data_IF_399452657023
#
_entry.id   IF_399452657023
#
_cell.length_a   1.000
_cell.length_b   1.000
_cell.length_c   1.000
_cell.angle_alpha   90.00
_cell.angle_beta   90.00
_cell.angle_gamma   90.00
#
_symmetry.space_group_name_H-M   'P 1'
#
loop_
_entity.id
_entity.type
_entity.pdbx_description
1 polymer ?
#
# COMPACT_ATOMS: atom_id res chain seq x y z
N UNK A 1 27.01 14.93 8.82
CA UNK A 1 28.87 15.49 9.22
C UNK A 1 29.75 13.93 9.26
N UNK A 2 29.28 12.81 9.23
CA UNK A 2 30.37 11.36 9.38
C UNK A 2 31.08 11.38 8.48
N UNK A 3 30.90 11.70 7.14
CA UNK A 3 31.61 11.84 6.33
C UNK A 3 32.92 12.66 6.44
N UNK A 4 32.06 14.33 6.53
CA UNK A 4 33.68 15.30 6.67
C UNK A 4 34.36 14.90 7.77
N UNK A 5 33.82 14.78 9.13
CA UNK A 5 34.38 13.74 10.06
C UNK A 5 35.39 12.63 10.25
N UNK A 6 35.45 12.28 8.89
CA UNK A 6 36.28 10.78 8.33
C UNK A 6 35.66 9.10 8.90
N UNK A 7 34.70 9.34 10.10
CA UNK A 7 34.20 8.76 10.59
C UNK A 7 33.59 7.37 9.84
N UNK A 8 34.25 6.10 9.72
CA UNK A 8 34.28 4.80 9.00
C UNK A 8 32.70 4.42 10.05
N UNK A 9 31.97 3.24 9.13
CA UNK A 9 30.48 2.86 9.58
C UNK A 9 30.74 1.78 8.52
N UNK A 10 29.91 0.50 8.69
CA UNK A 10 29.47 -0.47 8.02
C UNK A 10 29.21 0.09 6.42
N UNK A 11 29.97 -0.69 5.23
CA UNK A 11 29.99 -0.14 3.97
C UNK A 11 28.96 -1.55 3.12
N UNK A 12 27.87 -1.78 4.35
CA UNK A 12 26.82 -2.72 3.77
C UNK A 12 25.65 -2.39 3.47
N UNK A 13 25.56 -0.96 3.66
CA UNK A 13 24.51 -0.05 3.49
C UNK A 13 24.61 1.13 2.34
N UNK A 14 23.93 0.89 1.42
CA UNK A 14 22.89 2.03 0.31
C UNK A 14 22.31 3.07 1.41
N UNK A 15 22.24 4.42 0.95
CA UNK A 15 21.66 5.15 0.86
C UNK A 15 21.03 5.76 -0.22
N UNK A 16 19.36 6.32 0.60
CA UNK A 16 19.12 6.46 -0.72
C UNK A 16 18.19 8.25 0.40
N UNK A 17 19.12 9.44 -0.42
CA UNK A 17 18.44 10.35 0.18
C UNK A 17 16.72 11.09 -0.52
N UNK A 18 16.16 11.14 0.82
CA UNK A 18 14.56 12.40 0.94
C UNK A 18 14.94 13.02 1.81
N UNK A 19 13.93 14.22 1.24
CA UNK A 19 14.13 15.15 1.90
C UNK A 19 13.18 15.22 3.43
N UNK A 20 12.55 14.21 3.67
CA UNK A 20 11.69 13.74 4.68
C UNK A 20 11.33 12.48 5.01
N UNK A 21 11.27 11.94 6.17
CA UNK A 21 11.02 10.42 6.63
C UNK A 21 9.58 10.74 6.40
N UNK A 22 9.02 11.90 6.41
CA UNK A 22 7.39 11.44 5.82
C UNK A 22 7.20 11.01 4.52
N UNK A 23 8.15 11.12 3.18
CA UNK A 23 8.23 10.61 1.89
C UNK A 23 8.31 9.70 1.71
N UNK A 24 9.37 8.35 2.94
CA UNK A 24 8.98 6.85 3.05
C UNK A 24 7.35 6.46 3.06
N UNK A 25 7.12 5.71 1.58
CA UNK A 25 6.16 4.80 2.09
C UNK A 25 5.94 3.37 2.39
N UNK A 26 5.29 2.78 2.78
CA UNK A 26 5.51 1.57 2.77
C UNK A 26 5.84 0.42 1.78
N UNK A 27 5.43 1.04 0.44
CA UNK A 27 5.36 0.67 -1.11
C UNK A 27 7.16 0.48 -1.01
N UNK A 28 7.89 1.10 -0.46
CA UNK A 28 9.30 1.30 -0.79
C UNK A 28 10.29 0.09 0.30
N UNK A 29 9.62 -0.03 1.33
CA UNK A 29 9.69 -0.95 2.27
C UNK A 29 9.76 -2.15 1.97
N UNK A 30 8.41 -2.35 1.72
CA UNK A 30 7.95 -3.62 1.10
C UNK A 30 8.47 -3.87 -0.50
N UNK A 31 8.66 -3.23 -1.34
CA UNK A 31 9.66 -3.29 -2.39
C UNK A 31 10.97 -3.99 -2.17
N UNK A 32 11.97 -3.01 -0.80
CA UNK A 32 12.98 -2.95 -0.49
C UNK A 32 13.75 -4.79 -0.43
N UNK A 33 12.44 -5.18 0.46
CA UNK A 33 12.31 -6.84 1.07
C UNK A 33 12.42 -7.64 -0.05
N UNK A 34 11.35 -7.41 -1.18
CA UNK A 34 11.12 -8.22 -2.25
C UNK A 34 12.06 -8.35 -3.14
N UNK A 35 13.00 -7.29 -3.23
CA UNK A 35 14.24 -7.09 -3.71
C UNK A 35 15.48 -7.75 -3.29
N UNK A 36 15.16 -8.55 -2.01
CA UNK A 36 16.10 -9.50 -1.33
C UNK A 36 17.09 -8.51 -0.57
N UNK A 37 16.72 -7.28 -0.17
CA UNK A 37 17.40 -6.45 0.98
C UNK A 37 17.47 -7.07 2.53
N UNK A 38 18.41 -7.34 2.97
CA UNK A 38 18.62 -8.13 4.41
C UNK A 38 17.40 -7.33 5.65
N UNK A 39 17.71 -6.31 5.16
CA UNK A 39 17.23 -4.91 6.11
C UNK A 39 16.68 -3.76 5.58
N UNK A 40 16.11 -2.98 6.66
CA UNK A 40 15.40 -1.58 5.72
C UNK A 40 15.92 -0.77 7.23
N UNK A 41 16.75 0.90 6.86
CA UNK A 41 16.42 1.34 7.95
C UNK A 41 16.31 2.83 7.48
N UNK A 42 15.10 3.34 8.03
CA UNK A 42 14.72 4.57 8.10
C UNK A 42 15.51 5.79 9.24
N UNK A 43 16.11 6.78 8.50
CA UNK A 43 16.73 7.85 9.64
C UNK A 43 16.42 9.50 9.63
N UNK A 44 15.77 9.69 10.46
CA UNK A 44 15.16 10.56 10.60
C UNK A 44 15.91 12.37 11.07
N UNK A 45 14.75 13.10 11.09
CA UNK A 45 14.73 14.62 12.24
C UNK A 45 14.33 13.47 13.88
N UNK A 46 14.80 13.82 15.00
CA UNK A 46 14.07 13.86 16.38
C UNK A 46 12.54 14.26 16.13
N UNK A 47 11.80 13.78 16.94
CA UNK A 47 10.13 13.70 16.89
C UNK A 47 10.31 15.26 17.90
N UNK A 48 9.62 16.58 17.34
CA UNK A 48 9.73 17.89 17.75
C UNK A 48 10.39 18.71 17.02
N UNK A 49 11.65 18.15 16.32
CA UNK A 49 12.59 18.74 15.57
C UNK A 49 12.46 18.47 13.96
N UNK A 50 11.26 18.12 13.58
CA UNK A 50 10.87 18.04 12.03
C UNK A 50 10.85 19.26 11.48
N UNK A 51 12.26 19.37 10.10
CA UNK A 51 12.22 20.70 9.50
C UNK A 51 10.80 21.18 9.02
N UNK A 52 9.91 19.94 8.86
CA UNK A 52 8.58 20.15 8.50
C UNK A 52 7.43 20.26 9.13
N UNK A 53 6.89 21.56 9.16
CA UNK A 53 5.70 21.19 10.28
C UNK A 53 4.35 20.27 10.13
N UNK A 54 4.00 19.51 9.20
CA UNK A 54 3.67 18.55 8.79
C UNK A 54 3.57 17.66 10.09
N UNK A 55 4.67 17.59 10.48
CA UNK A 55 5.61 16.42 11.25
C UNK A 55 5.82 15.24 10.67
N UNK A 56 6.02 15.16 9.44
CA UNK A 56 6.38 14.02 8.69
C UNK A 56 7.01 12.88 9.50
N UNK A 57 7.71 12.94 10.34
CA UNK A 57 8.54 12.03 11.30
C UNK A 57 7.41 11.17 11.81
N UNK A 58 6.62 11.52 12.34
CA UNK A 58 5.86 11.03 12.98
C UNK A 58 4.55 10.05 12.45
N UNK A 59 4.33 10.19 11.24
CA UNK A 59 3.73 9.85 10.13
C UNK A 59 4.26 8.50 9.92
N UNK A 60 5.76 8.61 9.99
CA UNK A 60 6.88 7.43 9.23
C UNK A 60 6.73 6.53 10.41
N UNK A 61 6.85 7.12 11.77
CA UNK A 61 7.31 5.91 12.54
C UNK A 61 5.93 5.13 13.15
N UNK A 62 4.70 5.67 12.96
CA UNK A 62 3.24 4.97 12.82
C UNK A 62 3.27 3.76 11.45
N UNK A 63 3.69 4.29 10.44
CA UNK A 63 3.68 3.72 9.55
C UNK A 63 4.44 2.53 9.65
N UNK A 64 5.77 3.26 10.06
CA UNK A 64 6.66 1.77 10.21
C UNK A 64 6.48 1.18 11.04
N UNK A 65 5.84 1.28 12.19
CA UNK A 65 5.14 -0.03 13.37
C UNK A 65 3.86 -1.03 12.43
N UNK A 66 3.35 -0.20 11.44
CA UNK A 66 2.31 -0.95 10.80
C UNK A 66 2.97 -1.96 9.57
N UNK A 67 4.07 -1.51 9.27
CA UNK A 67 4.67 -2.02 8.32
C UNK A 67 5.43 -3.70 8.67
N UNK A 68 6.09 -3.29 10.33
CA UNK A 68 6.58 -3.99 11.35
C UNK A 68 5.70 -5.58 11.08
N UNK A 69 4.45 -5.01 11.83
CA UNK A 69 3.56 -6.22 11.88
C UNK A 69 2.76 -6.72 10.85
N UNK A 70 2.87 -6.07 9.18
CA UNK A 70 2.45 -6.53 8.48
C UNK A 70 3.74 -7.95 7.81
N UNK A 71 5.01 -7.14 8.08
CA UNK A 71 6.30 -8.51 7.63
C UNK A 71 6.46 -9.70 8.68
N UNK A 72 6.21 -9.21 10.43
CA UNK A 72 5.51 -10.07 11.19
C UNK A 72 4.65 -11.17 10.67
N UNK A 73 3.46 -10.51 10.69
CA UNK A 73 2.56 -11.75 9.71
C UNK A 73 2.68 -12.53 8.46
N UNK A 74 3.68 -12.14 7.15
CA UNK A 74 4.52 -12.49 6.67
C UNK A 74 5.60 -13.78 6.91
N UNK A 75 5.71 -13.99 8.21
CA UNK A 75 6.84 -14.67 8.60
C UNK A 75 8.67 -13.77 8.23
N UNK A 76 8.62 -12.46 8.38
CA UNK A 76 9.48 -12.08 8.43
C UNK A 76 9.59 -11.48 9.67
N UNK A 77 11.09 -11.20 9.72
CA UNK A 77 11.71 -10.46 11.31
C UNK A 77 11.42 -9.29 11.84
N UNK A 78 10.30 -8.34 12.64
CA UNK A 78 10.30 -7.34 12.12
C UNK A 78 11.95 -6.30 12.70
N UNK A 79 12.75 -7.27 13.35
CA UNK A 79 14.10 -6.45 13.87
C UNK A 79 14.50 -5.84 12.26
N UNK A 80 14.09 -6.50 11.14
CA UNK A 80 14.93 -6.34 9.76
C UNK A 80 14.86 -5.04 9.24
N UNK A 81 13.75 -4.23 10.15
CA UNK A 81 13.10 -2.77 9.91
C UNK A 81 13.13 -1.78 10.62
N UNK A 82 14.15 -0.37 10.76
CA UNK A 82 14.41 -0.06 11.94
C UNK A 82 13.78 1.43 11.43
N UNK A 83 13.46 2.13 12.36
CA UNK A 83 13.24 3.87 12.12
C UNK A 83 14.32 4.69 13.58
N UNK A 84 14.73 5.40 12.97
CA UNK A 84 15.88 6.18 14.17
C UNK A 84 15.65 7.32 14.04
N UNK A 85 16.41 8.19 15.07
CA UNK A 85 16.27 9.70 14.98
C UNK A 85 17.69 9.63 15.08
N UNK A 86 18.49 11.27 13.91
CA UNK A 86 19.74 11.56 14.15
C UNK A 86 19.43 12.80 13.50
N UNK A 87 19.81 13.82 14.09
CA UNK A 87 20.48 15.56 13.92
C UNK A 87 21.82 15.39 12.80
N UNK A 88 21.27 16.58 12.55
CA UNK A 88 22.34 16.98 11.04
C UNK A 88 23.85 16.46 11.81
N UNK A 89 24.24 17.32 12.92
CA UNK A 89 25.18 17.57 13.74
C UNK A 89 25.88 16.49 14.36
N UNK A 90 24.70 15.50 14.66
CA UNK A 90 25.51 14.29 15.29
C UNK A 90 25.90 12.95 14.58
N UNK A 91 27.20 13.53 13.80
CA UNK A 91 27.77 12.08 12.98
C UNK A 91 28.45 11.00 13.81
N UNK A 92 28.51 10.99 14.74
CA UNK A 92 28.78 9.70 15.66
C UNK A 92 27.74 8.86 16.05
N UNK A 93 26.71 9.59 16.02
CA UNK A 93 25.09 8.78 16.66
C UNK A 93 24.86 7.90 15.11
N UNK A 94 24.91 8.52 14.01
CA UNK A 94 25.02 7.79 12.72
C UNK A 94 25.67 6.70 12.53
N UNK A 95 27.18 7.23 12.55
CA UNK A 95 27.84 5.93 12.17
C UNK A 95 27.40 4.63 13.41
N UNK A 96 27.29 5.29 14.65
CA UNK A 96 27.01 3.78 15.42
C UNK A 96 25.63 3.16 15.47
N UNK A 97 24.95 3.83 14.73
CA UNK A 97 23.35 3.27 14.43
C UNK A 97 23.56 2.52 13.30
N UNK A 98 24.05 3.12 12.67
CA UNK A 98 24.40 2.13 10.95
C UNK A 98 25.52 1.10 11.22
N UNK A 99 26.35 0.90 11.93
CA UNK A 99 27.00 -0.02 12.62
C UNK A 99 26.07 -1.19 13.67
N UNK A 100 25.50 -1.23 15.14
CA UNK A 100 24.79 -1.18 15.29
C UNK A 100 22.99 -1.76 14.87
N UNK A 101 23.31 -1.10 13.57
CA UNK A 101 21.83 -1.99 12.62
C UNK A 101 22.40 -3.15 11.78
N UNK A 102 23.63 -3.18 10.92
CA UNK A 102 24.32 -3.47 10.14
C UNK A 102 24.61 -4.73 10.77
N UNK A 103 25.16 -5.30 12.23
CA UNK A 103 25.38 -5.87 12.84
C UNK A 103 24.09 -7.32 13.11
N UNK A 104 23.45 -6.25 13.71
CA UNK A 104 21.87 -6.83 14.14
C UNK A 104 21.60 -7.82 12.63
N UNK A 105 21.64 -7.14 11.52
CA UNK A 105 20.98 -7.69 10.08
C UNK A 105 21.86 -9.20 10.43
N UNK A 106 23.48 -8.71 10.29
CA UNK A 106 24.38 -10.13 10.25
C UNK A 106 24.05 -11.12 10.86
N UNK A 107 23.73 -10.91 12.30
CA UNK A 107 23.32 -11.84 13.50
C UNK A 107 22.02 -12.51 12.85
N UNK A 108 21.11 -11.89 12.83
CA UNK A 108 19.56 -12.63 11.98
C UNK A 108 20.29 -13.23 10.74
N UNK A 109 21.37 -12.58 10.01
CA UNK A 109 21.20 -13.59 8.55
C UNK A 109 20.30 -13.16 7.55
N UNK A 110 20.55 -13.87 6.07
CA UNK A 110 20.26 -13.36 5.05
C UNK A 110 18.69 -13.95 4.87
N UNK A 111 17.99 -12.75 4.50
CA UNK A 111 16.43 -12.74 4.22
C UNK A 111 15.88 -14.14 3.80
N UNK A 112 14.73 -14.69 4.18
CA UNK A 112 14.51 -15.89 3.71
C UNK A 112 14.86 -17.40 4.70
N UNK A 113 16.16 -17.70 4.37
CA UNK A 113 17.35 -18.54 5.23
C UNK A 113 17.02 -18.78 6.40
N UNK A 114 17.01 -17.31 7.00
CA UNK A 114 16.79 -17.55 8.46
C UNK A 114 15.51 -17.43 9.33
N UNK A 115 14.59 -17.18 8.54
CA UNK A 115 13.04 -17.19 9.11
C UNK A 115 12.68 -18.85 8.56
N UNK A 116 13.43 -19.51 7.39
CA UNK A 116 13.10 -21.00 6.93
C UNK A 116 11.80 -20.88 6.20
N UNK A 117 12.01 -19.93 5.26
CA UNK A 117 11.23 -19.38 4.17
C UNK A 117 11.99 -19.82 2.96
N UNK A 118 11.42 -20.22 2.08
CA UNK A 118 12.05 -20.15 0.35
C UNK A 118 11.89 -18.80 -0.28
N UNK A 119 13.49 -18.16 -0.47
CA UNK A 119 12.96 -16.79 -0.83
C UNK A 119 12.20 -16.66 -2.32
N UNK A 120 11.94 -17.47 -3.09
CA UNK A 120 11.10 -17.07 -4.25
C UNK A 120 9.27 -16.92 -3.75
N UNK A 121 8.87 -17.90 -2.76
CA UNK A 121 7.85 -17.56 -1.85
C UNK A 121 7.64 -16.31 -1.17
N UNK A 122 8.53 -15.99 -0.55
CA UNK A 122 8.87 -14.82 0.55
C UNK A 122 8.87 -13.58 0.05
N UNK A 123 9.23 -13.86 -1.50
CA UNK A 123 9.13 -12.59 -2.15
C UNK A 123 7.76 -12.21 -3.16
N UNK A 124 6.93 -13.31 -3.37
CA UNK A 124 6.09 -13.59 -4.13
C UNK A 124 4.31 -12.92 -2.86
N UNK A 125 4.56 -13.35 -1.35
CA UNK A 125 3.97 -12.60 -0.41
C UNK A 125 4.19 -11.69 -0.12
N UNK A 126 5.62 -10.94 0.16
CA UNK A 126 6.11 -9.24 -0.26
C UNK A 126 5.33 -8.65 -1.09
N UNK A 127 5.25 -9.18 -2.11
CA UNK A 127 4.77 -8.31 -3.60
C UNK A 127 3.02 -8.49 -3.51
N UNK A 128 2.70 -9.44 -2.83
CA UNK A 128 1.52 -9.26 -2.59
C UNK A 128 0.78 -8.31 -1.63
N UNK A 129 1.56 -8.06 -0.11
CA UNK A 129 1.43 -7.06 0.32
C UNK A 129 1.90 -5.75 -0.44
N UNK A 130 2.74 -5.83 -0.78
CA UNK A 130 2.95 -4.78 -1.59
C UNK A 130 1.77 -3.87 -2.33
N UNK A 131 1.07 -4.65 -3.10
CA UNK A 131 -0.12 -4.56 -4.15
C UNK A 131 -1.08 -4.04 -3.18
N UNK A 132 -0.99 -4.13 -1.66
CA UNK A 132 -2.16 -3.89 -0.74
C UNK A 132 -2.48 -3.00 -0.39
N UNK A 133 -1.14 -2.51 -0.46
CA UNK A 133 -0.89 -0.84 0.40
C UNK A 133 -1.30 0.19 0.23
N UNK A 134 -1.90 0.21 -0.84
CA UNK A 134 -3.26 1.31 -0.97
C UNK A 134 -4.13 1.38 -0.43
N UNK A 135 -4.45 -0.25 -0.25
CA UNK A 135 -5.77 -0.43 0.59
C UNK A 135 -5.69 -0.31 1.93
N UNK A 136 -4.70 -0.98 2.31
CA UNK A 136 -4.35 -1.42 3.82
C UNK A 136 -4.10 0.71 4.43
N UNK A 137 -3.48 1.70 3.41
CA UNK A 137 -3.72 2.95 3.86
C UNK A 137 -4.90 3.51 3.87
N UNK A 138 -5.52 3.18 3.36
CA UNK A 138 -7.20 3.51 3.31
C UNK A 138 -7.54 3.20 4.38
N UNK A 139 -7.68 1.84 4.64
CA UNK A 139 -8.47 1.11 5.60
C UNK A 139 -8.08 1.62 7.58
N UNK A 140 -6.86 2.08 7.51
CA UNK A 140 -6.07 2.07 8.34
C UNK A 140 -5.84 3.63 8.82
N UNK A 141 -6.47 4.20 7.80
CA UNK A 141 -6.25 5.88 7.58
C UNK A 141 -6.43 6.68 9.15
N UNK A 142 -7.35 6.09 9.88
CA UNK A 142 -8.32 7.26 10.72
C UNK A 142 -6.52 7.12 11.77
N UNK A 143 -5.93 5.43 12.10
CA UNK A 143 -4.92 5.32 13.21
C UNK A 143 -3.78 5.99 12.57
N UNK A 144 -3.67 6.01 10.86
CA UNK A 144 -2.02 6.53 10.65
C UNK A 144 -1.82 7.74 10.98
N UNK A 145 -2.97 8.68 10.92
CA UNK A 145 -3.17 9.86 11.26
C UNK A 145 -2.95 10.35 12.63
N UNK A 146 -2.95 9.31 13.71
CA UNK A 146 -2.54 9.55 15.40
C UNK A 146 -1.18 9.94 15.09
N UNK A 147 -0.82 11.37 16.15
CA UNK A 147 -0.07 11.81 16.71
C UNK A 147 0.34 11.41 18.43
N UNK A 148 0.62 10.74 18.62
CA UNK A 148 1.51 10.60 20.50
C UNK A 148 2.61 11.49 20.66
N UNK A 149 2.97 12.16 21.64
CA UNK A 149 3.79 12.40 22.38
C UNK A 149 5.36 11.94 22.66
N UNK A 150 4.12 10.74 23.40
CA UNK A 150 4.75 9.42 23.74
C UNK A 150 5.33 8.27 22.70
N UNK A 151 6.74 7.97 22.28
CA UNK A 151 6.36 7.16 21.10
C UNK A 151 6.73 5.44 21.52
N UNK A 152 6.50 5.33 22.94
CA UNK A 152 6.12 4.17 23.02
C UNK A 152 4.73 3.71 22.66
N UNK A 153 3.52 4.12 23.27
CA UNK A 153 2.24 4.19 22.30
C UNK A 153 2.06 3.36 20.84
N UNK A 154 3.30 4.07 19.94
CA UNK A 154 3.15 3.59 18.53
C UNK A 154 3.68 2.06 18.81
N UNK A 155 4.13 1.65 19.44
CA UNK A 155 4.80 0.19 19.50
C UNK A 155 3.54 -0.45 19.73
N UNK A 156 2.36 -0.33 20.55
CA UNK A 156 1.30 -1.22 21.16
C UNK A 156 0.18 -0.82 20.22
N UNK A 157 0.44 0.43 19.19
CA UNK A 157 -0.37 0.92 18.29
C UNK A 157 -1.33 0.07 17.25
N UNK A 158 -0.52 -1.23 17.03
CA UNK A 158 -1.31 -1.94 15.69
C UNK A 158 -0.76 -3.58 16.80
N UNK A 159 -1.79 -4.58 16.56
CA UNK A 159 -1.34 -6.46 16.66
C UNK A 159 -1.44 -6.89 15.75
N UNK A 160 -1.08 -8.22 15.80
CA UNK A 160 -1.23 -9.52 14.65
C UNK A 160 -2.40 -9.54 14.26
N UNK A 161 -3.36 -9.57 15.62
CA UNK A 161 -4.48 -10.06 14.99
C UNK A 161 -5.04 -8.85 14.35
N UNK A 162 -5.21 -7.67 14.45
CA UNK A 162 -5.80 -6.45 13.38
C UNK A 162 -5.10 -6.61 12.02
N UNK A 163 -4.45 -7.22 12.09
CA UNK A 163 -3.01 -7.29 10.55
C UNK A 163 -3.99 -8.47 9.75
N UNK A 164 -4.26 -9.55 10.82
CA UNK A 164 -4.71 -10.86 9.93
C UNK A 164 -6.24 -10.53 9.75
N UNK A 165 -7.01 -9.71 10.28
CA UNK A 165 -8.48 -9.76 10.24
C UNK A 165 -8.39 -8.70 9.08
N UNK A 166 -7.49 -7.57 8.78
CA UNK A 166 -7.55 -6.69 7.82
C UNK A 166 -6.83 -7.08 6.42
N UNK A 167 -6.40 -7.95 6.35
CA UNK A 167 -6.30 -9.14 5.41
C UNK A 167 -6.61 -9.61 4.69
N UNK A 168 -7.86 -10.87 5.84
CA UNK A 168 -8.53 -11.19 5.40
C UNK A 168 -10.14 -10.61 5.00
N UNK A 169 -10.46 -9.59 5.22
CA UNK A 169 -11.42 -8.63 5.01
C UNK A 169 -11.41 -8.00 3.54
N UNK A 170 -10.13 -8.08 2.90
CA UNK A 170 -9.66 -7.56 1.51
C UNK A 170 -10.81 -7.80 0.71
N UNK A 171 -11.69 -6.53 0.13
CA UNK A 171 -12.93 -6.63 -0.48
C UNK A 171 -12.31 -6.52 -2.29
N UNK A 172 -12.88 -7.50 -2.95
CA UNK A 172 -12.98 -7.71 -4.60
C UNK A 172 -13.73 -6.97 -5.16
N UNK A 173 -13.55 -6.58 -6.16
CA UNK A 173 -15.12 -5.55 -6.79
C UNK A 173 -14.95 -6.20 -8.32
N UNK A 174 -16.31 -6.12 -8.89
CA UNK A 174 -17.04 -6.93 -9.32
C UNK A 174 -18.45 -5.87 -10.51
N UNK A 175 -17.78 -6.08 -11.40
CA UNK A 175 -19.14 -5.37 -12.41
C UNK A 175 -19.91 -6.02 -12.86
N UNK A 176 -21.13 -6.26 -12.56
CA UNK A 176 -22.64 -7.03 -12.96
C UNK A 176 -22.52 -6.62 -14.36
N UNK A 177 -22.49 -8.01 -15.46
CA UNK A 177 -22.36 -7.44 -16.23
C UNK A 177 -24.26 -6.97 -17.11
N UNK A 178 -24.87 -7.66 -16.35
CA UNK A 178 -26.48 -7.36 -16.41
C UNK A 178 -27.15 -6.21 -16.23
N UNK A 179 -26.35 -5.68 -15.23
CA UNK A 179 -27.33 -4.21 -14.39
C UNK A 179 -26.33 -3.07 -15.34
N UNK A 180 -24.70 -3.33 -15.80
CA UNK A 180 -24.10 -2.33 -16.06
C UNK A 180 -24.31 -1.32 -17.37
N UNK A 181 -24.64 -0.48 -17.40
CA UNK A 181 -25.22 0.24 -18.62
C UNK A 181 -24.04 1.39 -19.54
N UNK A 182 -22.93 1.01 -18.91
CA UNK A 182 -21.56 1.37 -20.01
C UNK A 182 -21.57 2.83 -19.96
N UNK A 183 -21.50 3.40 -18.90
CA UNK A 183 -22.02 4.58 -18.55
C UNK A 183 -20.32 5.68 -18.39
N UNK A 184 -19.28 4.71 -18.24
CA UNK A 184 -17.95 5.30 -18.14
C UNK A 184 -17.70 5.62 -16.98
N UNK A 185 -18.17 6.06 -15.98
CA UNK A 185 -17.86 6.94 -14.75
C UNK A 185 -16.84 6.01 -13.82
N UNK A 186 -16.79 4.98 -13.63
CA UNK A 186 -16.05 3.96 -12.49
C UNK A 186 -15.02 3.72 -13.66
N UNK A 187 -14.86 3.77 -14.99
CA UNK A 187 -13.83 3.36 -15.64
C UNK A 187 -12.57 5.11 -15.53
N UNK A 188 -13.70 6.26 -15.39
CA UNK A 188 -12.64 7.58 -15.24
C UNK A 188 -12.55 7.82 -14.12
N UNK A 189 -13.06 7.50 -12.95
CA UNK A 189 -12.34 7.35 -11.64
C UNK A 189 -11.81 6.72 -10.91
N UNK A 190 -11.17 5.31 -11.80
CA UNK A 190 -10.31 4.56 -11.28
C UNK A 190 -8.72 5.18 -11.15
N UNK A 191 -8.49 5.07 -10.15
CA UNK A 191 -6.73 5.65 -10.11
C UNK A 191 -5.84 5.05 -10.38
N UNK A 192 -5.52 3.69 -10.94
CA UNK A 192 -5.01 3.01 -11.33
C UNK A 192 -5.12 2.25 -12.76
N UNK A 193 -5.99 2.84 -13.66
CA UNK A 193 -6.47 2.41 -14.93
C UNK A 193 -6.94 0.88 -15.11
N UNK A 194 -7.55 0.50 -13.86
CA UNK A 194 -7.92 -0.97 -13.88
C UNK A 194 -9.06 -1.69 -14.63
N UNK A 195 -9.76 -0.65 -15.22
CA UNK A 195 -11.23 -0.89 -15.67
C UNK A 195 -10.87 -1.11 -17.27
N UNK A 196 -11.52 -1.40 -17.94
CA UNK A 196 -11.73 -1.96 -19.05
C UNK A 196 -13.45 -1.47 -19.61
N UNK A 197 -13.54 -1.23 -20.97
CA UNK A 197 -14.75 -0.67 -21.62
C UNK A 197 -15.07 0.56 -21.75
N UNK A 198 -16.07 0.81 -23.04
CA UNK A 198 -16.31 2.15 -23.33
C UNK A 198 -17.53 2.46 -23.65
N UNK A 199 -18.20 3.17 -24.46
CA UNK A 199 -19.58 3.74 -24.84
C UNK A 199 -20.21 2.07 -25.46
N UNK A 200 -21.34 1.57 -24.86
CA UNK A 200 -22.10 0.97 -24.79
C UNK A 200 -21.32 -0.56 -25.42
N UNK A 201 -19.94 -0.52 -24.11
CA UNK A 201 -18.99 -1.76 -23.38
C UNK A 201 -18.87 -2.16 -22.52
N UNK A 202 -19.27 -3.42 -21.99
CA UNK A 202 -19.57 -3.94 -20.55
C UNK A 202 -17.95 -3.79 -19.59
N UNK A 203 -17.96 -2.61 -18.57
CA UNK A 203 -16.94 -2.45 -18.20
C UNK A 203 -16.45 -3.85 -17.12
N UNK A 204 -15.13 -4.21 -17.48
CA UNK A 204 -14.61 -5.33 -16.31
C UNK A 204 -13.41 -4.73 -15.93
N UNK A 205 -13.36 -4.93 -14.72
CA UNK A 205 -11.86 -4.76 -13.52
C UNK A 205 -11.14 -5.59 -13.80
N UNK A 206 -9.63 -5.20 -14.17
CA UNK A 206 -8.83 -6.42 -14.06
C UNK A 206 -8.28 -6.57 -12.39
N UNK A 207 -8.18 -7.67 -12.06
CA UNK A 207 -8.39 -7.98 -10.72
C UNK A 207 -6.66 -7.95 -10.35
N UNK A 208 -5.61 -7.85 -11.55
CA UNK A 208 -4.13 -7.71 -10.85
C UNK A 208 -3.85 -6.19 -11.37
N UNK A 209 -4.55 -5.71 -11.62
CA UNK A 209 -4.28 -3.91 -11.42
C UNK A 209 -4.98 -3.04 -10.16
N UNK A 210 -6.16 -4.19 -10.03
CA UNK A 210 -6.93 -2.99 -9.00
C UNK A 210 -6.43 -3.55 -7.39
N UNK A 211 -6.00 -1.52 -7.54
CA UNK A 211 -5.77 -1.78 -5.80
C UNK A 211 -6.83 -1.85 -4.43
N UNK A 212 -8.08 -1.93 -5.06
CA UNK A 212 -8.83 -2.54 -4.14
C UNK A 212 -9.84 -0.72 -3.37
N UNK A 213 -9.19 -0.03 -3.68
CA UNK A 213 -9.82 1.38 -2.84
C UNK A 213 -11.45 2.00 -3.16
N UNK A 214 -12.12 1.05 -3.64
CA UNK A 214 -13.45 0.72 -3.69
C UNK A 214 -13.99 2.51 -4.41
N UNK A 215 -13.08 3.13 -4.81
CA UNK A 215 -14.00 3.85 -5.91
C UNK A 215 -14.96 3.70 -7.01
N UNK A 216 -15.17 2.43 -7.53
CA UNK A 216 -15.95 1.99 -8.81
C UNK A 216 -16.86 2.03 -7.97
N UNK A 217 -16.95 1.60 -6.39
CA UNK A 217 -18.59 1.06 -6.44
C UNK A 217 -18.76 2.26 -6.12
N UNK A 218 -18.26 2.86 -5.29
CA UNK A 218 -18.98 4.32 -4.57
C UNK A 218 -19.38 5.53 -5.68
N UNK A 219 -18.89 5.11 -7.23
CA UNK A 219 -19.42 6.13 -8.13
C UNK A 219 -20.31 5.57 -9.05
N UNK A 220 -20.76 4.22 -8.99
CA UNK A 220 -21.59 3.33 -9.71
C UNK A 220 -23.05 4.38 -9.12
N UNK A 221 -23.60 4.42 -10.33
CA UNK A 221 -25.46 5.19 -9.87
C UNK A 221 -25.65 4.35 -8.90
N UNK A 222 -26.71 5.03 -8.50
CA UNK A 222 -27.49 3.56 -7.06
C UNK A 222 -28.85 3.17 -8.39
N UNK A 223 -29.42 4.08 -9.52
CA UNK A 223 -30.15 3.22 -10.51
C UNK A 223 -29.85 2.19 -10.96
N UNK A 224 -28.31 1.96 -11.30
CA UNK A 224 -27.98 0.36 -12.02
C UNK A 224 -27.26 -0.24 -10.86
N UNK A 225 -26.92 0.42 -9.92
CA UNK A 225 -25.77 -0.29 -8.78
C UNK A 225 -25.42 -1.96 -8.87
N UNK A 226 -24.54 -1.56 -10.46
CA UNK A 226 -23.76 -2.67 -10.71
C UNK A 226 -22.20 -3.07 -10.63
N UNK A 227 -21.99 -2.62 -9.47
CA UNK A 227 -20.33 -2.73 -8.81
C UNK A 227 -20.56 -3.26 -7.70
N UNK A 228 -20.25 -4.85 -7.85
CA UNK A 228 -20.44 -5.75 -6.32
C UNK A 228 -19.48 -5.74 -5.72
N UNK A 229 -19.37 -5.64 -4.02
CA UNK A 229 -18.35 -5.66 -2.81
C UNK A 229 -18.39 -6.74 -2.86
N UNK A 230 -16.91 -7.82 -2.97
CA UNK A 230 -17.16 -9.55 -2.40
C UNK A 230 -16.19 -9.14 -1.66
N UNK A 231 -16.11 -9.75 -0.39
CA UNK A 231 -15.49 -10.39 0.78
C UNK A 231 -15.31 -12.08 1.23
N UNK A 232 -14.56 -12.30 1.12
CA UNK A 232 -14.13 -13.68 0.99
C UNK A 232 -14.93 -14.77 -0.19
N UNK A 233 -15.15 -14.19 -0.94
CA UNK A 233 -15.52 -15.07 -2.14
C UNK A 233 -14.88 -14.80 -3.85
N UNK A 234 -14.48 -15.55 -4.89
CA UNK A 234 -14.15 -15.13 -5.90
C UNK A 234 -14.55 -14.70 -7.25
N UNK A 235 -13.88 -13.13 -7.48
CA UNK A 235 -14.75 -12.94 -8.68
C UNK A 235 -14.95 -13.29 -9.75
N UNK A 236 -16.27 -13.54 -10.33
CA UNK A 236 -16.82 -13.93 -11.31
C UNK A 236 -15.79 -13.60 -12.85
N UNK A 237 -15.41 -14.51 -13.32
CA UNK A 237 -14.59 -14.34 -14.54
C UNK A 237 -15.46 -13.32 -15.67
N UNK A 238 -14.86 -12.85 -15.92
CA UNK A 238 -15.05 -11.54 -16.97
C UNK A 238 -15.82 -12.20 -18.23
N UNK A 239 -17.01 -11.38 -18.50
CA UNK A 239 -17.42 -12.28 -19.93
C UNK A 239 -16.76 -11.98 -20.98
N UNK A 240 -16.89 -12.60 -22.65
CA UNK A 240 -16.16 -12.62 -23.98
C UNK A 240 -16.18 -10.80 -24.55
N UNK A 241 -15.45 -10.70 -25.16
CA UNK A 241 -15.66 -9.22 -25.17
C UNK A 241 -16.86 -8.74 -26.32
N UNK A 242 -16.97 -10.25 -27.38
CA UNK A 242 -18.19 -10.30 -28.04
C UNK A 242 -19.89 -9.95 -27.58
N UNK A 243 -19.66 -10.75 -26.23
CA UNK A 243 -20.78 -10.62 -25.36
C UNK A 243 -21.21 -9.44 -24.18
N UNK A 244 -19.83 -8.33 -24.32
CA UNK A 244 -20.10 -7.35 -23.50
C UNK A 244 -20.62 -5.77 -24.55
N UNK A 245 -20.77 -5.90 -25.71
CA UNK A 245 -21.34 -4.79 -26.34
C UNK A 245 -22.76 -4.88 -26.24
N UNK A 246 -23.19 -3.89 -25.71
CA UNK A 246 -24.44 -2.91 -25.82
C UNK A 246 -25.74 -2.64 -26.97
N UNK A 247 -26.42 -3.59 -27.38
CA UNK A 247 -27.28 -3.16 -28.62
C UNK A 247 -28.43 -2.37 -27.47
N UNK A 248 -28.23 -0.97 -27.91
CA UNK A 248 -29.03 -0.15 -27.53
C UNK A 248 -30.61 0.05 -28.93
N UNK A 249 -31.28 -0.56 -28.37
CA UNK A 249 -32.55 -0.70 -29.73
C UNK A 249 -33.15 1.21 -29.61
N UNK A 250 -33.73 1.62 -30.72
CA UNK A 250 -33.37 3.25 -31.13
C UNK A 250 -35.16 3.48 -30.33
N UNK A 251 -35.74 3.51 -29.49
CA UNK A 251 -37.09 3.53 -29.11
C UNK A 251 -37.41 5.11 -29.86
N UNK A 252 -38.71 5.10 -30.80
CA UNK A 252 -39.02 6.20 -31.79
C UNK A 252 -38.96 6.93 -30.90
N UNK A 253 -39.01 8.50 -31.99
CA UNK A 253 -39.32 9.36 -31.76
C UNK A 253 -40.82 9.40 -31.86
N UNK A 254 -41.78 9.73 -30.52
CA UNK A 254 -43.09 10.19 -30.31
C UNK A 254 -43.07 11.86 -30.70
N UNK A 255 -43.14 11.94 -32.25
CA UNK A 255 -43.50 13.41 -32.57
C UNK A 255 -44.50 13.79 -31.63
N UNK A 256 -44.53 14.71 -30.71
CA UNK A 256 -45.51 15.52 -30.31
C UNK A 256 -45.90 16.25 -31.21
N UNK A 257 -47.69 16.50 -31.42
CA UNK A 257 -48.39 16.30 -32.61
C UNK A 257 -49.19 17.73 -31.82
N UNK A 258 -48.63 19.28 -32.25
CA UNK A 258 -49.39 20.31 -31.96
C UNK A 258 -50.39 20.50 -32.86
N UNK A 259 -51.85 20.00 -31.95
CA UNK A 259 -52.73 20.23 -32.77
C UNK A 259 -53.47 21.61 -32.32
N UNK A 260 -53.82 22.48 -33.58
CA UNK A 260 -54.61 23.62 -34.08
C UNK A 260 -55.49 23.94 -32.87
#
# INVERSE_FOLDING_TARGET
MSGVSRLQYSTAVRLIRVNCTGRVDMAFIFQAFSKGMDGVCIVGCWPGECNYATGGNYHAFNMVQLSKRLLEHEGVNPERLMIDWCSSSEGIRFANLIDEFSKRIRELGPLGKAEGVDPEELKSRLEAIAKLIPYIKLAKKDKLSLRFDDLQKYEELYTLEEVDQLLKEVPSYWIDPEKCQACGICRRRCPVDAISGDKNLIHVIDQNKCIKCGTCYEVCPPRFHAVHKLVGEPVPPPIPEEERVIVRKKEGHRTAGYGN
#
